data_IF_441134895464
#
_entry.id   IF_441134895464
#
_cell.length_a   1.000
_cell.length_b   1.000
_cell.length_c   1.000
_cell.angle_alpha   90.00
_cell.angle_beta   90.00
_cell.angle_gamma   90.00
#
_symmetry.space_group_name_H-M   'P 1'
#
loop_
_entity.id
_entity.type
_entity.pdbx_description
1 polymer ?
#
# COMPACT_ATOMS: atom_id res chain seq x y z
N UNK A 1 -30.59 -44.76 -18.18
CA UNK A 1 -30.06 -44.73 -16.77
C UNK A 1 -28.49 -44.67 -16.35
N UNK A 2 -27.37 -45.55 -17.00
CA UNK A 2 -26.23 -45.53 -17.06
C UNK A 2 -25.72 -44.36 -17.93
N UNK A 3 -26.49 -43.35 -19.11
CA UNK A 3 -25.72 -42.28 -19.18
C UNK A 3 -25.67 -41.07 -18.22
N UNK A 4 -26.52 -40.81 -17.79
CA UNK A 4 -27.12 -39.92 -16.31
C UNK A 4 -26.44 -39.74 -15.22
N UNK A 5 -25.55 -41.13 -14.64
CA UNK A 5 -24.54 -41.12 -14.02
C UNK A 5 -23.12 -40.56 -14.51
N UNK A 6 -22.94 -41.21 -16.01
CA UNK A 6 -21.89 -40.79 -15.90
C UNK A 6 -21.60 -38.79 -16.62
N UNK A 7 -22.64 -38.60 -16.64
CA UNK A 7 -22.76 -36.91 -16.72
C UNK A 7 -22.37 -36.63 -15.64
N UNK A 8 -23.04 -36.52 -14.11
CA UNK A 8 -22.89 -36.46 -12.75
C UNK A 8 -21.48 -36.49 -12.40
N UNK A 9 -20.63 -37.99 -12.90
CA UNK A 9 -19.23 -37.88 -12.59
C UNK A 9 -18.50 -37.57 -13.25
N UNK A 10 -18.54 -36.45 -14.92
CA UNK A 10 -17.92 -36.01 -15.24
C UNK A 10 -17.73 -34.66 -14.37
N UNK A 11 -19.01 -34.15 -14.19
CA UNK A 11 -19.26 -32.90 -13.51
C UNK A 11 -18.54 -32.55 -12.88
N UNK A 12 -18.90 -33.92 -11.66
CA UNK A 12 -17.53 -33.53 -10.09
C UNK A 12 -16.25 -33.40 -10.67
N UNK A 13 -15.74 -34.42 -11.70
CA UNK A 13 -14.18 -34.16 -11.82
C UNK A 13 -13.89 -32.98 -12.23
N UNK A 14 -14.63 -32.19 -13.11
CA UNK A 14 -14.64 -30.88 -13.20
C UNK A 14 -14.26 -29.79 -12.77
N UNK A 15 -15.07 -29.97 -11.37
CA UNK A 15 -15.35 -29.30 -10.42
C UNK A 15 -14.40 -29.32 -9.23
N UNK A 16 -13.35 -30.61 -9.25
CA UNK A 16 -12.23 -30.87 -8.94
C UNK A 16 -11.01 -30.06 -9.19
N UNK A 17 -10.76 -30.16 -10.60
CA UNK A 17 -9.66 -29.42 -10.99
C UNK A 17 -9.87 -27.68 -11.35
N UNK A 18 -11.38 -27.04 -10.65
CA UNK A 18 -11.25 -25.84 -11.37
C UNK A 18 -10.94 -24.82 -9.52
N UNK A 19 -10.26 -25.22 -8.95
CA UNK A 19 -9.72 -24.49 -7.95
C UNK A 19 -8.39 -23.88 -8.91
N UNK A 20 -8.48 -23.25 -9.63
CA UNK A 20 -7.45 -21.83 -10.18
C UNK A 20 -7.61 -21.03 -8.79
N UNK A 21 -6.22 -21.71 -7.89
CA UNK A 21 -6.03 -20.50 -6.80
C UNK A 21 -5.42 -19.47 -7.71
N UNK A 22 -6.60 -18.26 -7.70
CA UNK A 22 -6.21 -17.02 -7.98
C UNK A 22 -5.78 -16.43 -6.77
N UNK A 23 -4.19 -16.68 -6.63
CA UNK A 23 -3.32 -15.87 -5.51
C UNK A 23 -2.84 -14.24 -6.44
N UNK A 24 -4.08 -14.19 -6.63
CA UNK A 24 -4.04 -12.39 -6.73
C UNK A 24 -3.67 -11.99 -5.03
N UNK A 25 -2.98 -12.15 -5.06
CA UNK A 25 -2.73 -11.29 -3.73
C UNK A 25 -2.34 -10.25 -3.95
N UNK A 26 -3.06 -9.58 -3.55
CA UNK A 26 -3.18 -7.42 -3.93
C UNK A 26 -1.96 -7.24 -3.44
N UNK A 27 -0.94 -7.20 -3.56
CA UNK A 27 0.49 -6.69 -3.01
C UNK A 27 -0.33 -5.46 -2.22
N UNK A 28 0.04 -5.73 -0.81
CA UNK A 28 -0.52 -4.63 -0.03
C UNK A 28 0.99 -3.38 0.36
N UNK A 29 0.68 -2.89 1.25
CA UNK A 29 1.61 -1.79 1.42
C UNK A 29 2.13 -2.26 3.27
N UNK A 30 3.02 -2.20 2.95
CA UNK A 30 3.79 -2.52 4.34
C UNK A 30 4.10 -1.81 4.96
N UNK A 31 4.13 -1.50 6.61
CA UNK A 31 3.94 -0.27 7.34
C UNK A 31 4.92 -0.49 8.49
N UNK A 32 5.53 -0.36 8.69
CA UNK A 32 7.16 -0.52 9.62
C UNK A 32 7.30 0.71 10.79
N UNK A 33 6.69 0.55 11.87
CA UNK A 33 7.03 1.60 12.69
C UNK A 33 8.52 1.85 13.41
N UNK A 34 9.04 2.65 12.94
CA UNK A 34 10.44 2.38 13.10
C UNK A 34 10.25 3.13 15.22
N UNK A 35 10.02 4.26 15.03
CA UNK A 35 9.31 4.88 16.29
C UNK A 35 8.53 5.75 16.53
N UNK A 36 7.79 4.98 17.88
CA UNK A 36 6.35 5.13 18.29
C UNK A 36 7.04 6.53 19.57
N UNK A 37 5.43 6.93 19.57
CA UNK A 37 5.56 8.29 20.76
C UNK A 37 4.09 7.95 21.61
N UNK A 38 5.15 8.22 22.93
CA UNK A 38 4.09 7.85 24.10
C UNK A 38 3.42 9.36 24.34
N UNK A 39 2.19 8.96 24.55
CA UNK A 39 1.01 9.97 24.99
C UNK A 39 0.93 10.43 23.22
N UNK A 40 -0.05 9.58 22.09
CA UNK A 40 -0.26 10.11 20.65
C UNK A 40 -1.85 10.88 21.55
N UNK A 41 -2.09 12.28 21.31
CA UNK A 41 -3.33 12.97 21.24
C UNK A 41 -4.10 12.84 20.47
N UNK A 42 -3.61 12.79 19.39
CA UNK A 42 -4.24 13.13 17.94
C UNK A 42 -3.21 12.07 16.80
N UNK A 43 -4.42 11.15 16.10
CA UNK A 43 -4.21 10.23 15.22
C UNK A 43 -4.06 10.97 14.05
N UNK A 44 -3.09 10.93 12.95
CA UNK A 44 -3.88 11.46 11.49
C UNK A 44 -4.93 10.77 10.86
N UNK A 45 -6.07 11.46 9.92
CA UNK A 45 -7.13 11.09 9.44
C UNK A 45 -7.63 11.98 8.24
N UNK A 46 -8.26 11.63 7.42
CA UNK A 46 -8.59 12.08 6.00
C UNK A 46 -9.00 13.11 6.34
N UNK A 47 -8.37 14.51 5.54
CA UNK A 47 -8.59 15.75 5.23
C UNK A 47 -7.80 16.34 6.29
N UNK A 48 -6.84 15.49 6.77
CA UNK A 48 -6.04 16.31 7.63
C UNK A 48 -4.57 16.99 6.49
N UNK A 49 -4.04 18.00 7.49
CA UNK A 49 -2.47 18.90 7.22
C UNK A 49 -1.61 18.01 7.48
N UNK A 50 -0.83 17.37 7.19
CA UNK A 50 0.66 16.90 7.60
C UNK A 50 2.01 17.77 7.27
N UNK A 51 2.94 17.70 8.13
CA UNK A 51 3.57 18.75 8.18
C UNK A 51 5.17 17.33 7.84
N UNK A 52 5.31 16.94 6.94
CA UNK A 52 6.41 15.94 7.09
C UNK A 52 7.93 15.97 6.45
N UNK A 53 8.73 15.74 7.33
CA UNK A 53 9.88 14.89 6.55
C UNK A 53 10.16 13.23 6.05
N UNK A 54 10.23 13.19 5.09
CA UNK A 54 11.26 11.97 4.23
C UNK A 54 12.29 11.83 3.59
N UNK A 55 12.18 10.78 3.69
CA UNK A 55 13.50 10.07 2.16
C UNK A 55 12.71 9.00 1.50
N UNK A 56 12.61 8.85 -0.13
CA UNK A 56 12.09 8.12 -0.67
C UNK A 56 13.15 7.41 -1.26
N UNK A 57 13.01 5.89 -1.44
CA UNK A 57 14.35 5.52 -1.98
C UNK A 57 13.67 3.97 -3.02
N UNK A 58 14.34 3.47 -4.25
CA UNK A 58 14.04 2.43 -4.65
C UNK A 58 14.99 1.05 -4.03
N UNK A 59 13.76 -0.12 -4.09
CA UNK A 59 14.20 -1.48 -3.34
C UNK A 59 15.72 -1.66 -3.79
N UNK A 60 16.52 -1.13 -4.71
CA UNK A 60 17.53 -1.15 -4.63
C UNK A 60 18.72 -0.38 -3.52
N UNK A 61 17.77 0.50 -2.89
CA UNK A 61 18.28 1.44 -2.21
C UNK A 61 18.74 2.95 -3.08
N UNK A 62 18.77 3.06 -4.41
CA UNK A 62 18.72 4.62 -5.35
C UNK A 62 17.91 5.47 -4.62
N UNK A 63 18.22 6.84 -4.01
CA UNK A 63 17.37 7.55 -3.79
C UNK A 63 16.77 8.05 -4.53
N UNK A 64 15.64 8.45 -4.19
CA UNK A 64 14.45 9.00 -5.12
C UNK A 64 14.50 10.52 -4.97
N UNK A 65 13.67 11.16 -3.75
CA UNK A 65 14.17 12.34 -2.74
C UNK A 65 14.04 12.19 -1.65
N UNK A 66 14.72 13.67 -0.90
CA UNK A 66 14.67 13.88 0.05
C UNK A 66 14.64 15.14 0.79
N UNK A 67 13.83 15.35 1.53
CA UNK A 67 13.31 16.48 2.29
C UNK A 67 14.49 17.31 3.44
N UNK A 68 15.45 16.38 3.84
CA UNK A 68 16.46 16.27 4.59
C UNK A 68 18.08 17.27 3.76
N UNK A 69 17.77 17.18 2.79
CA UNK A 69 18.76 18.13 1.85
C UNK A 69 18.35 19.38 2.17
N UNK A 70 17.51 19.62 2.08
CA UNK A 70 16.59 21.63 1.65
C UNK A 70 16.62 21.57 3.50
N UNK A 71 16.28 20.78 4.15
CA UNK A 71 16.23 21.22 5.14
C UNK A 71 14.65 21.79 5.82
N UNK A 72 13.74 21.47 4.37
CA UNK A 72 12.30 22.04 4.96
C UNK A 72 11.04 20.68 4.65
N UNK A 73 10.80 21.14 5.52
CA UNK A 73 9.47 19.99 5.35
C UNK A 73 8.41 20.12 4.30
N UNK A 74 7.77 19.12 3.90
CA UNK A 74 6.39 19.27 2.59
C UNK A 74 5.41 18.65 3.94
N UNK A 75 4.01 19.96 3.38
CA UNK A 75 2.73 19.61 4.09
C UNK A 75 2.04 18.93 2.66
N UNK A 76 0.87 18.06 3.23
CA UNK A 76 0.72 17.20 2.15
C UNK A 76 -0.87 16.87 3.24
N UNK A 77 -2.09 16.47 1.99
CA UNK A 77 -3.58 16.46 2.66
C UNK A 77 -3.81 15.41 2.46
N UNK A 78 -3.79 14.90 3.62
CA UNK A 78 -4.41 13.10 4.01
C UNK A 78 -5.65 12.92 3.07
N UNK A 79 -5.84 11.69 2.24
CA UNK A 79 -7.11 10.67 1.77
C UNK A 79 -7.87 12.31 0.56
N UNK A 80 -7.02 13.30 -0.01
CA UNK A 80 -7.44 13.78 -0.82
C UNK A 80 -7.11 13.27 -1.89
N UNK A 81 -6.60 12.00 -2.34
CA UNK A 81 -5.83 11.26 -3.60
C UNK A 81 -4.84 12.39 -4.19
N UNK A 82 -4.29 13.12 -3.70
CA UNK A 82 -3.26 14.24 -3.90
C UNK A 82 -1.36 13.29 -3.48
N UNK A 83 -2.01 11.96 -2.92
CA UNK A 83 -0.44 11.18 -3.11
C UNK A 83 -0.92 10.04 -3.48
N UNK A 84 0.03 8.97 -3.77
CA UNK A 84 -0.05 8.06 -4.16
C UNK A 84 -1.17 6.83 -3.16
N UNK A 85 -1.97 6.07 -3.71
CA UNK A 85 -2.73 5.17 -2.50
C UNK A 85 -1.88 4.64 -1.82
N UNK A 86 -0.44 4.31 -1.88
CA UNK A 86 0.07 3.38 -0.66
C UNK A 86 0.65 4.48 0.51
N UNK A 87 1.15 5.88 -0.36
CA UNK A 87 1.45 6.70 0.67
C UNK A 87 0.31 7.21 1.62
N UNK A 88 -1.07 7.52 0.92
CA UNK A 88 -2.39 7.85 1.63
C UNK A 88 -2.68 6.51 2.89
N UNK A 89 -2.33 5.17 2.80
CA UNK A 89 -2.26 4.39 3.46
C UNK A 89 -1.90 4.35 4.45
N UNK A 90 -0.24 4.75 4.06
CA UNK A 90 0.82 4.61 5.05
C UNK A 90 0.76 5.76 5.93
N UNK A 91 0.19 6.71 5.59
CA UNK A 91 0.28 7.88 6.59
C UNK A 91 -1.12 7.95 7.77
N UNK A 92 -1.64 6.67 7.14
CA UNK A 92 -3.16 6.70 8.25
C UNK A 92 -2.66 6.72 9.65
N UNK A 93 -3.42 7.38 10.52
CA UNK A 93 -3.20 7.01 11.67
C UNK A 93 -1.95 7.13 12.55
N UNK A 94 -0.78 7.73 11.66
CA UNK A 94 0.15 8.48 12.12
C UNK A 94 0.18 9.35 13.62
N UNK A 95 1.54 9.42 14.49
CA UNK A 95 1.04 10.38 15.13
C UNK A 95 2.23 11.44 15.41
N UNK A 96 1.98 12.68 15.40
CA UNK A 96 2.79 14.00 15.58
C UNK A 96 4.33 13.15 16.69
N UNK A 97 5.41 12.83 15.14
CA UNK A 97 6.74 12.53 16.34
C UNK A 97 6.81 11.25 16.00
N UNK A 98 5.79 10.36 14.86
CA UNK A 98 6.17 9.00 14.92
C UNK A 98 7.04 8.66 13.60
N UNK A 99 7.74 7.64 13.21
CA UNK A 99 8.37 7.42 12.46
C UNK A 99 8.22 6.30 11.54
N UNK A 100 8.18 6.06 10.63
CA UNK A 100 7.38 4.58 9.97
C UNK A 100 8.10 4.98 8.48
N UNK A 101 8.76 3.44 8.20
CA UNK A 101 8.87 2.80 6.70
C UNK A 101 7.90 2.52 6.02
N UNK A 102 7.92 2.80 4.80
CA UNK A 102 6.49 2.57 4.13
C UNK A 102 6.37 1.90 3.01
N UNK A 103 6.88 0.48 3.04
CA UNK A 103 6.94 0.06 1.67
C UNK A 103 5.59 -0.05 0.35
N UNK A 104 5.56 0.45 -0.39
CA UNK A 104 4.82 0.28 -1.56
C UNK A 104 5.28 -0.52 -2.62
N UNK A 105 4.31 -1.08 -3.09
CA UNK A 105 3.89 -2.30 -4.40
C UNK A 105 3.59 -1.28 -5.21
N UNK A 106 4.10 -1.60 -6.67
CA UNK A 106 4.30 -0.58 -7.53
C UNK A 106 3.01 -0.16 -8.17
N UNK A 107 2.16 -0.89 -8.58
CA UNK A 107 0.28 -0.85 -8.44
C UNK A 107 -0.09 0.47 -7.51
N UNK A 108 0.16 0.66 -6.19
CA UNK A 108 0.17 1.78 -5.03
C UNK A 108 0.60 2.56 -5.21
N UNK A 109 1.66 3.02 -6.35
CA UNK A 109 2.55 4.57 -5.96
C UNK A 109 2.49 4.81 -7.24
N UNK A 110 3.10 5.70 -7.93
CA UNK A 110 2.71 6.77 -8.89
C UNK A 110 2.91 6.16 -10.16
N UNK A 111 2.09 5.42 -10.93
CA UNK A 111 2.64 4.66 -11.83
C UNK A 111 1.86 5.25 -13.17
N UNK A 112 0.98 5.95 -13.02
CA UNK A 112 0.05 6.71 -13.65
C UNK A 112 0.57 8.41 -14.76
N UNK A 113 1.90 8.49 -15.03
CA UNK A 113 1.51 9.60 -16.25
C UNK A 113 3.35 9.79 -16.48
N UNK A 114 4.60 9.13 -16.68
CA UNK A 114 5.47 9.33 -16.97
C UNK A 114 5.82 8.05 -17.85
N UNK A 115 4.73 7.12 -19.33
CA UNK A 115 4.68 7.24 -20.44
C UNK A 115 5.36 8.50 -21.57
N UNK A 116 6.33 8.91 -21.78
CA UNK A 116 6.25 9.86 -22.32
C UNK A 116 7.45 9.47 -23.57
#
# INVERSE_FOLDING_TARGET
>A
MVTHFVLEIICLLIKLNLIVANDNTEADVKIEVLSSVDNCVRKAADNDFLTIHFTSKWKDGLKIATTYERGVPIEIQLGTKMLSPGLDKGLQGMCVGEKRKIQMPANLGWLESSEG
#
